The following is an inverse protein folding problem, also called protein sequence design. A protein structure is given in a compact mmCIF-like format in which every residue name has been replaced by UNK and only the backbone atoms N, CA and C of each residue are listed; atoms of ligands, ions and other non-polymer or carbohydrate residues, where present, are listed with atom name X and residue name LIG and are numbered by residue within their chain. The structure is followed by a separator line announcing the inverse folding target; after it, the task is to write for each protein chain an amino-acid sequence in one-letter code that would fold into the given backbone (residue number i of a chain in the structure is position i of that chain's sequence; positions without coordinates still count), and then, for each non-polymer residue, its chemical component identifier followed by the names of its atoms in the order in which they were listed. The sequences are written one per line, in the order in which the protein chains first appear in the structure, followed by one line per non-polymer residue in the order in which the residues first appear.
data_IF_435095467099
#
_entry.id   IF_435095467099
#
_cell.length_a   1.000
_cell.length_b   1.000
_cell.length_c   1.000
_cell.angle_alpha   90.00
_cell.angle_beta   90.00
_cell.angle_gamma   90.00
#
_symmetry.space_group_name_H-M   'P 1'
#
loop_
_entity.id
_entity.type
_entity.pdbx_description
1 polymer ?
#
# COMPACT_ATOMS: atom_id res chain seq x y z
N UNK A 1 -15.11 2.99 -2.26
CA UNK A 1 -14.29 1.28 -2.07
C UNK A 1 -15.56 0.54 -1.56
N UNK A 2 -15.51 -0.57 -2.10
CA UNK A 2 -17.01 -1.86 -1.79
C UNK A 2 -16.18 -2.82 -0.29
N UNK A 3 -16.88 -2.19 0.83
CA UNK A 3 -16.47 -2.87 1.91
C UNK A 3 -16.26 -4.42 1.50
N UNK A 4 -15.44 -4.97 2.03
CA UNK A 4 -14.97 -6.23 2.25
C UNK A 4 -14.29 -6.92 0.40
N UNK A 5 -14.14 -5.68 -0.11
CA UNK A 5 -12.99 -6.33 -1.12
C UNK A 5 -11.65 -5.48 -0.46
N UNK A 6 -10.16 -6.54 -1.04
CA UNK A 6 -9.38 -6.26 -0.58
C UNK A 6 -8.57 -5.10 -1.54
N UNK A 7 -7.68 -4.08 -0.56
CA UNK A 7 -7.13 -2.90 -1.16
C UNK A 7 -5.63 -3.28 -1.59
N UNK A 8 -5.91 -3.09 -2.86
CA UNK A 8 -4.58 -4.22 -4.21
C UNK A 8 -4.18 -2.38 -4.86
N UNK A 9 -2.78 -1.84 -4.39
CA UNK A 9 -1.90 -0.96 -5.41
C UNK A 9 -0.44 -1.67 -5.87
N UNK A 10 -0.29 -0.63 -7.05
CA UNK A 10 1.23 -1.00 -7.34
C UNK A 10 1.79 0.45 -7.36
N UNK A 11 3.44 -0.23 -7.30
CA UNK A 11 4.21 1.18 -6.90
C UNK A 11 5.50 1.13 -7.68
N UNK A 12 6.22 1.92 -9.06
CA UNK A 12 7.32 1.81 -9.14
C UNK A 12 8.34 2.69 -9.18
N UNK A 13 9.26 2.05 -8.31
CA UNK A 13 10.00 2.80 -7.72
C UNK A 13 11.54 1.81 -7.80
N UNK A 14 12.20 1.89 -8.99
CA UNK A 14 13.31 1.27 -9.62
C UNK A 14 14.64 1.75 -8.99
N UNK A 15 14.70 2.57 -8.42
CA UNK A 15 15.53 2.86 -7.06
C UNK A 15 15.53 1.88 -5.65
N UNK A 16 14.42 1.53 -5.51
CA UNK A 16 14.51 0.17 -4.51
C UNK A 16 14.62 -1.00 -5.12
N UNK A 17 15.36 -1.14 -6.40
CA UNK A 17 15.67 -2.69 -7.18
C UNK A 17 16.93 -2.34 -7.20
N UNK A 18 17.71 -2.89 -6.04
CA UNK A 18 18.69 -2.85 -5.80
C UNK A 18 19.68 -4.66 -6.08
N UNK A 19 18.88 -5.33 -5.95
CA UNK A 19 19.67 -6.85 -6.13
C UNK A 19 19.08 -7.59 -7.33
N UNK A 20 19.76 -7.73 -8.69
CA UNK A 20 18.48 -7.83 -9.66
C UNK A 20 18.77 -9.72 -9.94
N UNK A 21 18.69 -10.14 -8.26
CA UNK A 21 18.49 -11.70 -8.47
C UNK A 21 18.41 -12.04 -6.99
N UNK A 22 17.21 -11.14 -6.38
CA UNK A 22 16.34 -11.10 -5.32
C UNK A 22 15.04 -10.27 -5.81
N UNK A 23 13.87 -10.85 -5.33
CA UNK A 23 12.70 -10.22 -5.15
C UNK A 23 12.94 -9.46 -3.48
N UNK A 24 12.95 -7.64 -3.87
CA UNK A 24 12.87 -6.92 -2.52
C UNK A 24 11.74 -6.52 -2.19
N UNK A 25 11.14 -5.71 -1.01
CA UNK A 25 10.10 -5.78 -0.22
C UNK A 25 10.50 -4.14 0.34
N UNK A 26 9.42 -3.29 0.46
CA UNK A 26 9.10 -2.04 0.82
C UNK A 26 8.16 -1.82 1.48
N UNK A 27 7.97 -1.20 2.53
CA UNK A 27 7.03 -0.94 3.73
C UNK A 27 6.31 0.18 3.25
N UNK A 28 4.74 0.48 3.10
CA UNK A 28 3.86 1.35 2.79
C UNK A 28 2.89 1.85 3.82
N UNK A 29 2.40 2.70 4.33
CA UNK A 29 1.37 3.34 5.15
C UNK A 29 -0.52 3.24 4.95
N UNK A 30 -1.55 2.69 4.42
CA UNK A 30 -2.48 2.42 4.03
C UNK A 30 -2.87 3.33 4.72
N UNK A 31 -3.81 4.55 4.68
CA UNK A 31 -5.17 5.64 5.06
C UNK A 31 -6.21 5.06 4.79
N UNK A 32 -7.15 4.83 5.35
CA UNK A 32 -8.56 5.25 4.71
C UNK A 32 -8.93 6.65 5.06
N UNK A 33 -9.47 7.62 3.71
CA UNK A 33 -9.56 8.62 4.18
C UNK A 33 -10.73 9.05 4.82
N UNK A 34 -11.91 8.60 5.05
CA UNK A 34 -13.08 8.26 5.98
C UNK A 34 -12.83 8.16 7.52
N UNK A 35 -12.29 7.13 7.92
CA UNK A 35 -12.37 6.82 9.19
C UNK A 35 -10.94 7.49 9.91
N UNK A 36 -9.87 7.79 8.86
CA UNK A 36 -8.77 7.92 9.40
C UNK A 36 -7.62 6.66 10.20
N UNK A 37 -8.17 5.44 9.76
CA UNK A 37 -7.62 4.33 9.88
C UNK A 37 -6.35 3.89 9.10
N UNK A 38 -5.22 3.19 9.82
CA UNK A 38 -4.36 2.96 8.83
C UNK A 38 -3.66 2.23 9.52
N UNK A 39 -3.24 0.90 8.42
CA UNK A 39 -2.56 -0.25 8.36
C UNK A 39 -0.86 0.15 7.45
N UNK A 40 0.01 -1.26 7.87
CA UNK A 40 0.82 -0.83 7.17
C UNK A 40 0.90 -2.38 6.27
N UNK A 41 1.86 -1.85 4.58
CA UNK A 41 1.44 -3.43 4.42
C UNK A 41 2.76 -3.64 3.77
N UNK A 42 3.13 -4.73 3.60
CA UNK A 42 4.19 -4.81 2.58
C UNK A 42 4.01 -5.09 1.40
N UNK A 43 5.25 -4.24 0.42
CA UNK A 43 5.28 -5.13 -0.67
C UNK A 43 6.14 -5.22 -1.35
N UNK A 44 6.13 -6.57 -2.19
CA UNK A 44 6.79 -7.09 -3.02
C UNK A 44 7.16 -6.71 -4.12
N UNK A 45 8.88 -6.72 -4.88
CA UNK A 45 8.79 -6.65 -6.47
C UNK A 45 8.13 -8.10 -7.21
N UNK A 46 7.36 -7.65 -8.03
CA UNK A 46 6.65 -8.34 -8.82
C UNK A 46 7.00 -9.40 -9.89
N UNK A 47 8.41 -9.67 -9.32
CA UNK A 47 9.58 -10.07 -9.92
C UNK A 47 11.14 -10.05 -9.78
N UNK A 48 12.03 -10.48 -9.79
CA UNK A 48 13.46 -10.07 -9.42
C UNK A 48 13.35 -8.61 -10.43
N UNK A 49 14.43 -7.92 -9.80
CA UNK A 49 15.20 -7.08 -10.79
C UNK A 49 13.66 -6.24 -11.45
N UNK A 50 12.07 -5.90 -11.33
CA UNK A 50 11.87 -5.57 -12.02
C UNK A 50 11.66 -3.76 -11.44
N UNK A 51 11.94 -3.39 -10.21
CA UNK A 51 11.65 -2.20 -9.76
C UNK A 51 10.01 -2.02 -9.52
N UNK A 52 9.09 -2.93 -10.07
CA UNK A 52 7.46 -2.76 -9.69
C UNK A 52 7.00 -3.64 -8.52
N UNK A 53 6.27 -2.88 -7.19
CA UNK A 53 6.47 -3.22 -6.06
C UNK A 53 4.34 -3.60 -6.07
N UNK A 54 4.36 -4.87 -5.28
CA UNK A 54 2.72 -4.96 -5.15
C UNK A 54 2.42 -5.41 -4.00
N UNK A 55 1.19 -5.84 -3.42
CA UNK A 55 1.03 -6.65 -2.14
C UNK A 55 1.83 -7.75 -1.91
N UNK A 56 2.13 -7.92 -1.07
CA UNK A 56 2.65 -9.40 -0.91
C UNK A 56 1.38 -10.31 -0.67
N UNK A 57 0.46 -9.83 0.41
CA UNK A 57 -0.65 -10.10 0.95
C UNK A 57 -1.58 -8.81 0.73
N UNK A 58 -2.85 -9.30 0.03
CA UNK A 58 -3.82 -7.87 -0.38
C UNK A 58 -4.52 -7.41 1.04
N UNK A 59 -4.49 -6.34 1.82
CA UNK A 59 -4.70 -5.85 2.84
C UNK A 59 -6.44 -5.92 2.82
N UNK A 60 -6.91 -7.11 3.74
CA UNK A 60 -8.10 -7.18 4.34
C UNK A 60 -8.83 -5.30 4.36
N UNK A 61 -10.44 -5.54 4.34
CA UNK A 61 -11.09 -4.45 4.47
C UNK A 61 -12.18 -4.75 5.47
N UNK A 62 -12.74 -3.77 6.43
CA UNK A 62 -14.09 -4.15 6.83
C UNK A 62 -15.19 -2.80 7.45
N UNK A 63 -16.10 -2.70 7.85
CA UNK A 63 -16.77 -1.71 8.17
C UNK A 63 -16.64 -1.56 9.40
N UNK A 64 -16.15 0.16 10.20
CA UNK A 64 -15.96 0.01 11.34
C UNK A 64 -15.54 1.34 11.84
N UNK A 65 -15.49 1.69 13.21
CA UNK A 65 -14.54 2.95 13.30
C UNK A 65 -13.02 2.25 13.05
N UNK A 66 -11.89 3.56 12.86
CA UNK A 66 -10.47 3.55 12.89
C UNK A 66 -9.92 1.92 13.54
N UNK A 67 -9.06 1.27 13.83
CA UNK A 67 -8.37 0.42 14.36
C UNK A 67 -7.03 0.02 14.20
N UNK A 68 -6.21 1.31 14.13
CA UNK A 68 -4.89 1.38 13.73
C UNK A 68 -4.13 0.23 13.66
N UNK A 69 -3.25 -0.15 12.97
CA UNK A 69 -2.47 -1.17 12.85
C UNK A 69 -2.76 -2.49 13.13
N UNK A 70 -4.20 -2.97 13.00
CA UNK A 70 -4.77 -4.08 13.05
C UNK A 70 -4.38 -5.40 12.08
N UNK A 71 -4.05 -4.78 10.81
CA UNK A 71 -4.01 -5.65 9.89
C UNK A 71 -5.28 -6.19 9.05
N UNK A 72 -6.07 -4.80 8.93
CA UNK A 72 -7.63 -4.84 8.84
C UNK A 72 -7.76 -3.28 8.06
N UNK A 73 -8.54 -2.83 6.83
CA UNK A 73 -8.53 -1.49 6.70
C UNK A 73 -9.66 -1.00 7.29
N UNK A 74 -9.96 -0.37 8.36
CA UNK A 74 -11.66 0.47 8.54
C UNK A 74 -12.01 0.84 7.83
N UNK A 75 -13.07 0.75 7.35
CA UNK A 75 -13.54 1.91 5.84
C UNK A 75 -14.85 2.25 6.04
N UNK A 76 -15.67 3.36 5.17
CA UNK A 76 -17.22 3.41 5.04
C UNK A 76 -17.50 3.53 3.37
N UNK A 77 -18.68 3.27 3.53
CA UNK A 77 -19.56 3.46 1.69
C UNK A 77 -18.71 4.82 1.23
N UNK A 78 -18.38 4.52 0.31
CA UNK A 78 -17.90 5.60 -0.41
C UNK A 78 -16.26 6.53 0.09
N UNK A 79 -16.09 5.67 0.81
CA UNK A 79 -14.68 6.50 0.93
C UNK A 79 -13.28 5.50 0.16
N UNK A 80 -12.22 5.84 0.31
CA UNK A 80 -10.72 5.32 -0.55
C UNK A 80 -9.38 5.54 0.23
N UNK A 81 -8.96 4.59 0.10
CA UNK A 81 -7.87 4.13 0.49
C UNK A 81 -6.78 5.35 -0.04
N UNK A 82 -5.34 5.40 0.53
CA UNK A 82 -4.67 6.42 0.51
C UNK A 82 -3.20 5.57 0.39
N UNK A 83 -2.39 5.43 -0.20
CA UNK A 83 -0.62 4.99 0.37
C UNK A 83 -0.13 5.91 0.18
N UNK A 84 1.12 5.80 1.51
CA UNK A 84 2.00 6.55 2.00
C UNK A 84 3.39 5.75 1.91
N UNK A 85 4.25 6.27 0.84
CA UNK A 85 5.50 5.35 0.96
C UNK A 85 6.82 6.94 1.36
N UNK A 86 7.55 6.25 1.96
CA UNK A 86 9.04 7.23 2.33
C UNK A 86 10.18 6.65 1.59
N UNK A 87 10.39 7.54 0.35
CA UNK A 87 11.62 6.80 -0.30
C UNK A 87 12.93 7.11 0.66
N UNK A 88 13.67 6.16 0.93
CA UNK A 88 15.08 5.81 2.00
C UNK A 88 16.15 6.93 0.68
N UNK A 89 16.25 6.52 -0.70
CA UNK A 89 17.47 7.20 -1.02
C UNK A 89 17.28 8.45 -1.24
N UNK A 90 16.11 8.92 -1.68
CA UNK A 90 15.97 10.64 -2.01
C UNK A 90 15.24 11.25 -0.65
N UNK A 91 16.35 12.18 -0.37
CA UNK A 91 15.60 13.27 1.20
C UNK A 91 14.96 14.09 1.14
N UNK A 92 13.83 13.61 -0.08
CA UNK A 92 12.60 14.40 -0.28
C UNK A 92 11.12 13.92 -0.94
N UNK A 93 10.16 13.88 -0.05
CA UNK A 93 9.29 12.59 0.38
C UNK A 93 8.46 12.32 -0.93
N UNK A 94 8.87 11.31 -1.65
CA UNK A 94 7.72 11.11 -2.85
C UNK A 94 6.77 10.45 -1.80
N UNK A 95 5.45 11.18 -2.07
CA UNK A 95 4.35 10.31 -1.48
C UNK A 95 3.35 10.06 -2.49
N UNK A 96 3.87 8.52 -2.88
CA UNK A 96 2.64 8.15 -3.94
C UNK A 96 1.43 7.86 -3.39
N UNK A 97 0.50 9.30 -4.44
CA UNK A 97 -0.80 9.21 -3.99
C UNK A 97 -1.75 7.78 -4.65
N UNK A 98 -1.09 7.09 -4.24
CA UNK A 98 -2.58 5.76 -4.92
C UNK A 98 -3.52 6.11 -4.87
N UNK A 99 -4.51 5.97 -6.04
CA UNK A 99 -5.88 6.55 -6.31
C UNK A 99 -6.27 4.58 -6.37
N UNK A 100 -7.20 4.18 -5.26
CA UNK A 100 -8.16 2.79 -6.00
C UNK A 100 -7.82 2.33 -7.20
N UNK A 101 -7.12 1.52 -7.27
CA UNK A 101 -7.35 1.10 -8.86
C UNK A 101 -8.58 -0.18 -8.44
N UNK A 102 -10.15 -0.21 -8.18
CA UNK A 102 -10.80 -1.25 -8.46
C UNK A 102 -11.16 -1.88 -9.88
N UNK A 103 -10.62 -3.19 -9.98
CA UNK A 103 -11.07 -3.86 -11.04
C UNK A 103 -12.25 -3.35 -11.78
#
# INVERSE_FOLDING_TARGET
MAIGEPVVFTLDEPDQNLDPLAVESLTVLVLDHVTDDRERVVLDETGANTGLFTFATALPTAAGVAERFDGVLQTEVSSYAIGYYIDPDLGGDHSIAGSLVTP
#
